data_IF_537195170628
#
_entry.id   IF_537195170628
#
_cell.length_a   1.000
_cell.length_b   1.000
_cell.length_c   1.000
_cell.angle_alpha   90.00
_cell.angle_beta   90.00
_cell.angle_gamma   90.00
#
_symmetry.space_group_name_H-M   'P 1'
#
loop_
_entity.id
_entity.type
_entity.pdbx_description
1 polymer ?
#
# COMPACT_ATOMS: atom_id res chain seq x y z
N UNK A 1 -42.84 32.91 29.43
CA UNK A 1 -42.43 32.13 28.63
C UNK A 1 -43.30 31.09 28.71
N UNK A 2 -43.17 30.35 27.20
CA UNK A 2 -44.86 29.33 27.28
C UNK A 2 -43.60 28.50 27.25
N UNK A 3 -44.50 26.93 27.37
CA UNK A 3 -43.63 25.26 27.53
C UNK A 3 -43.22 25.05 26.22
N UNK A 4 -43.63 25.72 25.46
CA UNK A 4 -43.19 25.77 23.76
C UNK A 4 -41.69 25.77 23.62
N UNK A 5 -41.55 27.55 23.64
CA UNK A 5 -39.66 27.89 23.56
C UNK A 5 -39.19 27.25 24.64
N UNK A 6 -39.40 26.80 25.88
CA UNK A 6 -38.63 25.84 26.68
C UNK A 6 -38.08 24.48 25.80
N UNK A 7 -39.32 23.73 25.34
CA UNK A 7 -39.17 22.62 24.73
C UNK A 7 -38.38 22.44 23.02
N UNK A 8 -38.64 23.74 22.22
CA UNK A 8 -37.88 24.13 21.16
C UNK A 8 -36.40 24.30 21.76
N UNK A 9 -35.85 25.22 22.91
CA UNK A 9 -34.78 25.28 23.57
C UNK A 9 -34.08 24.08 23.66
N UNK A 10 -34.72 23.11 24.70
CA UNK A 10 -33.89 21.97 24.67
C UNK A 10 -33.39 21.17 23.92
N UNK A 11 -34.49 20.81 22.95
CA UNK A 11 -34.58 19.88 22.06
C UNK A 11 -33.38 20.56 21.34
N UNK A 12 -32.93 21.81 20.59
CA UNK A 12 -32.21 22.45 20.01
C UNK A 12 -30.28 22.20 20.57
N UNK A 13 -30.54 22.68 22.17
CA UNK A 13 -29.47 22.13 23.11
C UNK A 13 -28.89 20.95 22.82
N UNK A 14 -29.49 19.79 22.80
CA UNK A 14 -29.58 18.14 22.90
C UNK A 14 -28.82 18.05 21.14
N UNK A 15 -29.62 18.25 20.34
CA UNK A 15 -29.16 18.48 18.71
C UNK A 15 -27.49 19.00 18.77
N UNK A 16 -27.38 20.04 18.94
CA UNK A 16 -26.39 21.13 18.81
C UNK A 16 -25.15 19.86 19.86
N UNK A 17 -25.77 19.41 20.99
CA UNK A 17 -24.44 18.45 21.74
C UNK A 17 -24.25 17.44 20.99
N UNK A 18 -25.36 16.17 20.40
CA UNK A 18 -25.39 15.29 19.78
C UNK A 18 -24.73 15.85 18.58
N UNK A 19 -24.19 16.60 18.12
CA UNK A 19 -23.88 17.06 16.67
C UNK A 19 -22.49 16.97 16.57
N UNK A 20 -21.99 18.19 18.37
CA UNK A 20 -20.96 18.08 18.55
C UNK A 20 -20.17 16.81 18.83
N UNK A 21 -20.66 16.09 19.70
CA UNK A 21 -20.17 14.86 19.53
C UNK A 21 -19.58 13.59 18.08
N UNK A 22 -20.34 14.20 17.28
CA UNK A 22 -20.65 13.16 16.19
C UNK A 22 -19.03 13.89 15.55
N UNK A 23 -19.30 15.52 15.32
CA UNK A 23 -17.84 16.04 14.70
C UNK A 23 -16.72 16.22 15.06
N UNK A 24 -16.82 15.63 16.92
CA UNK A 24 -15.72 15.13 17.23
C UNK A 24 -14.90 13.81 16.76
N UNK A 25 -15.97 12.56 17.19
CA UNK A 25 -15.75 11.07 16.51
C UNK A 25 -15.46 11.42 14.88
N UNK A 26 -15.91 12.03 14.14
CA UNK A 26 -15.49 12.41 12.79
C UNK A 26 -13.78 13.09 12.83
N UNK A 27 -13.94 13.78 13.48
CA UNK A 27 -11.99 15.00 13.26
C UNK A 27 -11.31 13.80 13.79
N UNK A 28 -11.58 13.26 14.85
CA UNK A 28 -10.47 12.23 15.67
C UNK A 28 -10.20 11.23 14.92
N UNK A 29 -11.44 11.27 13.99
CA UNK A 29 -11.14 9.60 13.25
C UNK A 29 -10.21 10.23 11.56
N UNK A 30 -10.41 11.16 10.99
CA UNK A 30 -9.62 12.30 10.91
C UNK A 30 -7.74 12.34 11.16
N UNK A 31 -7.90 12.67 12.04
CA UNK A 31 -6.56 13.09 12.85
C UNK A 31 -5.71 11.33 13.14
N UNK A 32 -6.50 10.24 13.21
CA UNK A 32 -6.00 9.37 13.37
C UNK A 32 -5.77 8.48 11.91
N UNK A 33 -6.53 9.78 10.81
CA UNK A 33 -6.04 8.74 9.77
C UNK A 33 -4.84 10.11 8.73
N UNK A 34 -4.33 11.16 9.75
CA UNK A 34 -3.56 12.28 9.29
C UNK A 34 -2.35 11.48 9.43
N UNK A 35 -1.44 11.42 8.29
CA UNK A 35 -0.39 11.13 7.66
C UNK A 35 0.52 11.23 8.50
N UNK A 36 1.00 10.59 9.56
CA UNK A 36 2.10 10.38 10.04
C UNK A 36 3.00 9.84 9.59
N UNK A 37 4.08 10.60 8.73
CA UNK A 37 5.46 10.48 8.24
C UNK A 37 5.90 10.84 9.46
N UNK A 38 5.88 10.58 10.67
CA UNK A 38 7.15 10.73 11.52
C UNK A 38 8.39 9.65 11.58
N UNK A 39 8.58 9.39 11.09
CA UNK A 39 9.78 8.44 10.92
C UNK A 39 10.54 7.85 12.41
N UNK A 40 10.61 7.43 13.40
CA UNK A 40 11.16 7.43 14.48
C UNK A 40 12.54 7.32 14.54
N UNK A 41 13.17 8.63 14.75
CA UNK A 41 14.77 8.64 15.24
C UNK A 41 15.17 8.84 14.19
N UNK A 42 14.84 9.34 12.71
CA UNK A 42 15.69 9.73 11.52
C UNK A 42 15.52 11.39 11.69
N UNK A 43 16.23 12.69 12.03
CA UNK A 43 16.04 13.60 11.86
C UNK A 43 15.36 14.53 10.61
N UNK A 44 14.47 15.19 11.20
CA UNK A 44 13.71 15.22 9.50
C UNK A 44 14.44 15.59 8.35
N UNK A 45 14.39 14.07 7.65
CA UNK A 45 14.96 14.48 6.16
C UNK A 45 13.53 16.15 5.19
N UNK A 46 14.55 17.02 5.93
CA UNK A 46 14.01 18.02 4.38
C UNK A 46 14.43 17.45 3.39
N UNK A 47 14.16 16.78 2.45
CA UNK A 47 14.03 16.83 1.35
C UNK A 47 13.81 18.11 0.46
N UNK A 48 14.63 19.29 0.73
CA UNK A 48 14.66 20.24 -0.23
C UNK A 48 14.58 20.18 -1.32
N UNK A 49 14.17 19.58 -2.30
CA UNK A 49 13.95 19.39 -3.93
C UNK A 49 13.59 20.76 -3.57
N UNK A 50 14.03 21.86 -4.35
CA UNK A 50 14.06 23.07 -4.89
C UNK A 50 13.07 23.19 -6.41
N UNK A 51 11.45 23.55 -5.79
CA UNK A 51 10.49 22.83 -6.22
C UNK A 51 10.80 24.04 -7.45
N UNK A 52 10.88 23.47 -8.99
CA UNK A 52 10.63 24.19 -10.14
C UNK A 52 12.22 25.17 -10.23
N UNK A 53 13.40 24.36 -10.09
CA UNK A 53 14.48 25.35 -11.54
C UNK A 53 13.80 24.78 -12.79
N UNK A 54 13.50 25.41 -13.29
CA UNK A 54 13.04 25.62 -15.06
C UNK A 54 14.96 25.85 -15.34
N UNK A 55 15.51 24.48 -15.92
CA UNK A 55 16.93 24.38 -15.95
C UNK A 55 17.65 25.14 -17.02
N UNK A 56 18.15 26.14 -16.96
CA UNK A 56 18.83 26.81 -18.21
C UNK A 56 20.18 26.24 -18.36
N UNK A 57 20.71 25.57 -19.42
CA UNK A 57 21.98 25.07 -19.38
C UNK A 57 23.63 25.48 -18.68
N UNK A 58 23.73 26.78 -18.49
CA UNK A 58 24.38 27.45 -18.13
C UNK A 58 24.81 27.35 -16.36
N UNK A 59 24.08 26.77 -15.59
CA UNK A 59 24.58 26.67 -14.36
C UNK A 59 24.83 25.18 -13.84
N UNK A 60 24.77 23.81 -14.87
CA UNK A 60 25.05 22.74 -14.70
C UNK A 60 26.44 22.59 -14.15
N UNK A 61 27.79 23.46 -14.56
CA UNK A 61 29.15 23.02 -14.54
C UNK A 61 29.18 24.06 -12.90
N UNK A 62 28.08 24.71 -12.39
CA UNK A 62 28.74 25.21 -11.23
C UNK A 62 28.42 24.44 -9.91
N UNK A 63 27.29 23.19 -10.37
CA UNK A 63 26.52 22.30 -8.96
C UNK A 63 27.05 20.81 -9.15
N UNK A 64 28.22 20.19 -8.96
CA UNK A 64 29.21 19.56 -8.35
C UNK A 64 29.16 19.64 -7.23
N UNK A 65 27.49 19.44 -6.31
CA UNK A 65 27.72 19.39 -4.82
C UNK A 65 28.04 17.69 -4.62
N UNK A 66 27.92 17.86 -3.17
CA UNK A 66 28.08 15.85 -2.36
C UNK A 66 27.21 15.21 -3.03
N UNK A 67 25.65 15.66 -3.00
CA UNK A 67 24.57 15.11 -3.31
C UNK A 67 24.45 14.52 -4.80
N UNK A 68 25.00 15.53 -5.45
CA UNK A 68 25.14 14.59 -6.99
C UNK A 68 26.16 13.57 -7.38
N UNK A 69 27.25 13.63 -6.35
CA UNK A 69 28.33 12.45 -7.01
C UNK A 69 27.42 11.55 -5.72
N UNK A 70 26.24 11.68 -4.90
CA UNK A 70 26.00 10.31 -4.32
C UNK A 70 24.89 9.96 -5.38
N UNK A 71 24.15 10.66 -5.59
CA UNK A 71 22.96 10.54 -6.66
C UNK A 71 23.86 9.23 -8.01
N UNK A 72 24.68 10.31 -8.84
CA UNK A 72 25.60 9.68 -9.79
C UNK A 72 26.12 8.29 -9.17
N UNK A 73 26.72 8.01 -8.27
CA UNK A 73 27.23 6.76 -8.07
C UNK A 73 26.32 5.60 -7.31
N UNK A 74 24.94 6.36 -6.79
CA UNK A 74 24.25 4.78 -6.42
C UNK A 74 23.23 4.98 -7.34
N UNK A 75 22.31 5.88 -8.23
CA UNK A 75 21.74 5.36 -9.17
C UNK A 75 21.99 4.48 -10.09
N UNK A 76 22.69 3.87 -10.50
CA UNK A 76 23.30 2.63 -11.42
C UNK A 76 22.20 1.68 -11.05
N UNK A 77 22.72 1.38 -9.17
CA UNK A 77 22.96 0.57 -8.50
C UNK A 77 20.85 0.40 -7.96
N UNK A 78 20.69 1.67 -7.79
CA UNK A 78 19.01 1.72 -7.75
C UNK A 78 18.19 1.50 -9.25
N UNK A 79 18.80 1.85 -10.18
CA UNK A 79 17.82 1.45 -11.41
C UNK A 79 18.23 0.49 -11.61
N UNK A 80 19.05 -0.74 -11.39
CA UNK A 80 19.71 -2.08 -11.97
C UNK A 80 18.20 -2.95 -10.97
N UNK A 81 17.76 -2.53 -10.02
CA UNK A 81 16.30 -3.17 -9.47
C UNK A 81 15.38 -3.19 -10.21
N UNK A 82 15.37 -2.64 -11.55
CA UNK A 82 14.24 -2.70 -12.05
C UNK A 82 14.08 -4.07 -12.86
N UNK A 83 15.68 -4.43 -13.29
CA UNK A 83 15.78 -5.97 -13.77
C UNK A 83 14.89 -6.91 -13.00
N UNK A 84 15.35 -7.58 -11.41
CA UNK A 84 14.71 -8.57 -10.37
C UNK A 84 13.33 -7.88 -10.52
N UNK A 85 12.84 -6.73 -10.47
CA UNK A 85 11.16 -6.31 -10.17
C UNK A 85 10.71 -6.81 -11.42
N UNK A 86 11.02 -6.46 -12.81
CA UNK A 86 10.40 -6.61 -14.08
C UNK A 86 10.50 -8.42 -14.13
N UNK A 87 11.57 -8.78 -13.77
CA UNK A 87 11.52 -10.50 -14.06
C UNK A 87 10.91 -10.77 -13.32
N UNK A 88 10.42 -10.61 -11.76
CA UNK A 88 9.20 -10.62 -10.95
C UNK A 88 7.84 -10.74 -11.25
N UNK A 89 7.64 -9.30 -12.12
CA UNK A 89 6.70 -9.05 -12.58
C UNK A 89 5.96 -10.23 -14.05
N UNK A 90 6.98 -10.19 -15.13
CA UNK A 90 7.05 -11.32 -15.95
C UNK A 90 6.50 -12.80 -15.20
N UNK A 91 7.35 -13.17 -14.09
CA UNK A 91 7.35 -14.65 -13.58
C UNK A 91 6.07 -14.82 -12.83
N UNK A 92 5.47 -13.68 -12.12
CA UNK A 92 4.18 -13.97 -11.17
C UNK A 92 3.06 -13.66 -12.24
N UNK A 93 3.24 -13.02 -13.71
CA UNK A 93 2.29 -13.21 -14.16
C UNK A 93 1.89 -14.21 -14.99
N UNK A 94 3.05 -14.81 -15.58
CA UNK A 94 2.77 -16.46 -16.21
C UNK A 94 2.71 -17.43 -14.98
N UNK A 95 3.24 -17.71 -13.83
CA UNK A 95 2.35 -18.28 -12.94
C UNK A 95 0.93 -18.29 -13.03
N UNK A 96 0.78 -17.05 -12.84
CA UNK A 96 -0.81 -16.72 -12.49
C UNK A 96 -1.99 -17.57 -13.78
N UNK A 97 -1.21 -16.70 -14.92
CA UNK A 97 -1.87 -17.51 -16.05
C UNK A 97 -1.87 -19.10 -16.61
N UNK A 98 -1.13 -19.40 -16.03
CA UNK A 98 -0.76 -21.21 -16.30
C UNK A 98 -1.82 -21.64 -15.23
N UNK A 99 -1.64 -21.55 -13.89
CA UNK A 99 -1.92 -22.26 -12.36
C UNK A 99 -2.98 -21.81 -12.45
N UNK A 100 -3.86 -20.73 -12.09
CA UNK A 100 -5.01 -20.56 -11.69
C UNK A 100 -6.36 -20.93 -12.39
N UNK A 101 -6.49 -20.78 -13.23
CA UNK A 101 -7.25 -21.48 -14.34
C UNK A 101 -7.47 -22.92 -13.97
N UNK A 102 -6.11 -23.69 -13.89
CA UNK A 102 -6.23 -25.06 -13.34
C UNK A 102 -7.06 -25.02 -12.31
N UNK A 103 -6.48 -24.19 -10.97
CA UNK A 103 -6.88 -24.37 -9.64
C UNK A 103 -8.39 -23.78 -9.30
N UNK A 104 -8.77 -23.40 -10.40
CA UNK A 104 -10.26 -22.46 -10.04
C UNK A 104 -9.69 -21.38 -9.55
N UNK A 105 -8.57 -20.63 -9.18
CA UNK A 105 -7.80 -19.31 -8.64
C UNK A 105 -8.92 -18.38 -9.78
N UNK A 106 -9.55 -16.95 -9.22
CA UNK A 106 -9.30 -16.10 -9.85
C UNK A 106 -8.23 -15.20 -9.90
N UNK A 107 -8.05 -15.13 -11.62
CA UNK A 107 -6.69 -13.69 -11.67
C UNK A 107 -6.62 -12.49 -11.12
N UNK A 108 -5.82 -12.08 -11.00
CA UNK A 108 -5.18 -10.71 -10.54
C UNK A 108 -4.99 -10.16 -11.90
N UNK A 109 -6.01 -8.70 -11.63
CA UNK A 109 -5.60 -7.62 -12.53
C UNK A 109 -4.14 -6.98 -12.15
N UNK A 110 -3.27 -6.84 -12.92
CA UNK A 110 -2.15 -6.23 -13.24
C UNK A 110 -2.51 -4.29 -12.72
N UNK A 111 -3.69 -3.93 -14.02
CA UNK A 111 -3.83 -2.66 -13.92
C UNK A 111 -4.29 -1.75 -12.35
N UNK A 112 -4.66 -2.98 -11.82
CA UNK A 112 -5.47 -2.44 -9.99
C UNK A 112 -4.25 -2.07 -9.54
N UNK A 113 -2.94 -2.67 -9.13
CA UNK A 113 -1.95 -2.50 -8.79
C UNK A 113 -0.96 -1.52 -9.23
N UNK A 114 -0.66 -1.83 -10.76
CA UNK A 114 0.88 -1.16 -11.36
C UNK A 114 -0.21 0.14 -11.98
N UNK A 115 -0.13 1.40 -11.31
CA UNK A 115 -0.42 2.81 -11.63
C UNK A 115 0.42 3.89 -12.11
N UNK A 116 0.77 4.13 -13.25
CA UNK A 116 1.54 4.79 -13.60
C UNK A 116 1.06 6.20 -14.26
N UNK A 117 0.81 7.22 -13.66
CA UNK A 117 -0.31 8.47 -13.89
C UNK A 117 1.35 9.87 -13.17
N UNK A 118 1.88 9.92 -12.43
CA UNK A 118 2.61 11.11 -11.61
C UNK A 118 3.77 11.53 -13.31
N UNK A 119 3.61 10.44 -14.03
CA UNK A 119 4.77 11.07 -15.11
C UNK A 119 3.81 12.73 -16.02
N UNK A 120 2.54 12.30 -15.87
CA UNK A 120 1.54 13.29 -16.33
C UNK A 120 1.85 14.77 -15.61
N UNK A 121 2.37 14.96 -14.42
CA UNK A 121 2.37 15.98 -13.58
C UNK A 121 3.40 17.07 -14.19
N UNK A 122 2.77 18.22 -14.82
CA UNK A 122 3.63 19.00 -15.45
C UNK A 122 4.94 19.81 -14.48
N UNK A 123 4.87 19.98 -13.48
CA UNK A 123 5.92 20.50 -12.92
C UNK A 123 6.87 19.77 -12.33
N UNK A 124 7.03 18.79 -12.72
CA UNK A 124 7.98 17.54 -12.60
C UNK A 124 8.77 17.81 -13.62
N UNK A 125 10.75 17.53 -13.43
CA UNK A 125 11.42 17.48 -14.66
C UNK A 125 11.15 16.03 -15.36
N UNK A 126 12.36 16.01 -16.36
CA UNK A 126 12.58 14.83 -16.61
C UNK A 126 13.25 13.54 -15.66
N UNK A 127 13.61 13.64 -14.85
CA UNK A 127 14.28 13.19 -14.00
C UNK A 127 13.91 12.65 -12.69
N UNK A 128 13.01 13.79 -12.02
CA UNK A 128 12.16 13.20 -11.52
C UNK A 128 10.88 12.18 -11.77
N UNK A 129 10.31 12.92 -13.35
CA UNK A 129 9.79 11.72 -13.76
C UNK A 129 10.08 10.82 -13.82
N UNK A 130 11.23 9.97 -13.89
CA UNK A 130 11.76 8.84 -14.13
C UNK A 130 11.69 8.06 -12.92
N UNK A 131 12.17 8.91 -11.87
CA UNK A 131 12.17 8.67 -10.49
C UNK A 131 10.87 7.83 -10.02
N UNK A 132 9.79 8.89 -10.15
CA UNK A 132 8.51 8.69 -9.66
C UNK A 132 7.61 7.50 -10.52
N UNK A 133 8.32 7.22 -12.02
CA UNK A 133 7.85 5.92 -12.61
C UNK A 133 8.23 4.60 -12.13
N UNK A 134 9.82 4.72 -11.67
CA UNK A 134 10.54 3.65 -11.00
C UNK A 134 10.20 3.76 -9.62
N UNK A 135 9.25 4.38 -8.90
CA UNK A 135 8.95 3.73 -7.69
C UNK A 135 7.61 3.46 -8.15
N UNK A 136 6.50 4.21 -8.27
CA UNK A 136 5.17 3.51 -8.93
C UNK A 136 5.14 1.99 -9.65
N UNK A 137 5.94 1.80 -10.39
CA UNK A 137 6.46 0.42 -10.81
C UNK A 137 6.80 -0.22 -9.57
N UNK A 138 7.68 -0.37 -8.82
CA UNK A 138 8.30 -1.28 -8.28
C UNK A 138 7.19 -2.16 -7.21
N UNK A 139 6.79 -0.52 -6.47
CA UNK A 139 5.29 -0.55 -5.80
C UNK A 139 4.43 -1.06 -5.81
N UNK A 140 4.19 -1.00 -7.25
CA UNK A 140 2.44 -1.76 -7.81
C UNK A 140 3.14 -2.97 -8.08
N UNK A 141 4.00 -3.61 -8.36
CA UNK A 141 4.33 -4.79 -9.06
C UNK A 141 4.99 -5.75 -7.69
N UNK A 142 4.97 -5.22 -6.65
CA UNK A 142 5.43 -5.73 -4.92
C UNK A 142 3.84 -5.99 -4.51
N UNK A 143 3.01 -5.08 -4.80
CA UNK A 143 1.81 -5.04 -4.18
C UNK A 143 0.76 -6.35 -5.60
N UNK A 144 0.95 -5.98 -6.39
CA UNK A 144 0.49 -7.10 -7.74
C UNK A 144 1.00 -8.94 -6.81
N UNK A 145 2.04 -9.04 -6.74
CA UNK A 145 2.73 -9.92 -6.27
C UNK A 145 2.21 -10.69 -5.42
N UNK A 146 2.57 -9.96 -4.45
CA UNK A 146 1.63 -9.93 -3.17
C UNK A 146 0.06 -10.60 -3.05
N UNK A 147 -0.43 -9.88 -3.89
CA UNK A 147 -1.87 -10.43 -4.10
C UNK A 147 -2.04 -11.80 -5.08
N UNK A 148 -1.23 -11.83 -5.59
CA UNK A 148 -1.23 -13.65 -6.19
C UNK A 148 -1.18 -14.38 -5.10
N UNK A 149 0.13 -14.21 -4.77
CA UNK A 149 0.73 -15.27 -3.56
C UNK A 149 -0.58 -15.31 -2.12
N UNK A 150 -0.93 -13.99 -2.13
CA UNK A 150 -2.34 -14.30 -1.20
C UNK A 150 -2.97 -15.24 -1.44
N UNK A 151 -3.87 -15.02 -2.72
CA UNK A 151 -4.87 -16.37 -3.79
C UNK A 151 -4.54 -17.42 -3.93
N UNK A 152 -3.06 -17.74 -3.95
CA UNK A 152 -2.12 -18.96 -3.68
C UNK A 152 -2.51 -19.45 -2.47
N UNK A 153 -2.12 -18.88 -1.77
CA UNK A 153 -2.07 -19.15 0.14
C UNK A 153 -3.71 -19.46 0.58
N UNK A 154 -4.54 -18.64 -0.12
CA UNK A 154 -5.82 -18.74 0.42
C UNK A 154 -6.26 -20.71 0.15
N UNK A 155 -5.78 -20.64 -1.22
CA UNK A 155 -6.11 -22.01 -1.85
C UNK A 155 -5.35 -23.32 -1.46
N UNK A 156 -4.21 -23.16 -1.15
CA UNK A 156 -2.92 -24.01 -0.92
C UNK A 156 -2.96 -24.61 1.18
N UNK A 157 -3.11 -23.25 1.81
CA UNK A 157 -2.55 -23.47 3.14
C UNK A 157 -3.12 -22.27 3.91
N UNK A 158 -4.15 -22.42 4.01
CA UNK A 158 -5.61 -21.33 5.13
C UNK A 158 -5.17 -21.53 6.42
N UNK A 159 -3.77 -21.70 6.84
CA UNK A 159 -3.84 -21.50 8.51
C UNK A 159 -2.82 -20.36 8.70
N UNK A 160 -3.17 -19.79 9.45
CA UNK A 160 -2.19 -18.98 9.89
C UNK A 160 -1.00 -18.79 10.86
N UNK A 161 -0.04 -17.99 10.37
CA UNK A 161 1.21 -17.94 10.99
C UNK A 161 1.62 -18.19 12.55
N UNK A 162 2.24 -19.11 12.93
CA UNK A 162 2.60 -18.98 14.92
C UNK A 162 2.69 -17.83 15.17
N UNK A 163 3.70 -17.25 13.86
CA UNK A 163 3.90 -15.81 14.21
C UNK A 163 3.43 -14.49 13.42
N UNK A 164 2.52 -13.55 14.14
CA UNK A 164 2.29 -12.73 13.16
C UNK A 164 3.17 -11.63 12.05
N UNK A 165 2.93 -11.90 10.67
CA UNK A 165 3.90 -10.96 10.03
C UNK A 165 3.28 -9.43 10.45
N UNK A 166 4.24 -8.29 10.25
CA UNK A 166 4.03 -7.03 10.60
C UNK A 166 2.94 -6.54 9.54
N UNK A 167 2.59 -6.78 8.47
CA UNK A 167 1.33 -6.53 7.02
C UNK A 167 1.05 -7.91 7.17
N UNK A 168 0.12 -8.37 7.79
CA UNK A 168 -0.73 -9.43 7.23
C UNK A 168 -1.89 -9.16 5.97
N UNK A 169 -2.12 -10.42 5.05
CA UNK A 169 -3.38 -10.17 3.75
C UNK A 169 -4.66 -10.16 3.97
N UNK A 170 -5.78 -9.46 3.63
CA UNK A 170 -6.70 -9.96 3.27
C UNK A 170 -7.19 -11.22 4.02
N UNK A 171 -7.41 -12.07 3.25
CA UNK A 171 -7.63 -13.20 3.71
C UNK A 171 -7.01 -14.73 4.73
N UNK A 172 -5.69 -13.76 5.78
CA UNK A 172 -5.46 -14.12 7.15
C UNK A 172 -6.74 -14.33 7.91
N UNK A 173 -7.05 -13.72 8.31
CA UNK A 173 -8.48 -13.91 9.40
C UNK A 173 -9.48 -14.98 8.82
N UNK A 174 -9.27 -15.56 7.46
CA UNK A 174 -10.69 -16.68 7.49
C UNK A 174 -9.80 -17.48 7.93
N UNK A 175 -8.40 -17.41 7.99
CA UNK A 175 -7.41 -18.93 7.86
C UNK A 175 -7.75 -20.03 9.48
N UNK A 176 -7.76 -21.23 9.52
CA UNK A 176 -7.31 -21.75 10.68
C UNK A 176 -6.55 -21.17 11.66
N UNK A 177 -6.33 -21.64 13.32
CA UNK A 177 -5.54 -21.24 14.24
C UNK A 177 -4.24 -22.17 13.75
N UNK A 178 -2.93 -21.72 14.49
CA UNK A 178 -1.86 -22.17 14.26
C UNK A 178 -1.77 -23.80 14.91
N UNK A 179 -1.62 -24.33 14.53
CA UNK A 179 -1.87 -25.58 15.09
C UNK A 179 -3.10 -26.72 15.41
N UNK A 180 -4.57 -26.12 14.88
CA UNK A 180 -5.85 -25.98 15.30
C UNK A 180 -6.52 -26.98 13.99
N UNK A 181 -6.20 -28.58 14.50
CA UNK A 181 -6.47 -29.58 12.76
C UNK A 181 -8.14 -29.22 12.74
N UNK A 182 -8.39 -29.29 14.21
CA UNK A 182 -10.40 -29.27 14.03
C UNK A 182 -10.43 -28.47 13.04
N UNK A 183 -10.44 -27.25 13.46
CA UNK A 183 -10.61 -25.56 12.76
C UNK A 183 -9.98 -25.74 11.67
N UNK A 184 -9.13 -26.45 11.24
CA UNK A 184 -8.71 -26.28 9.89
C UNK A 184 -9.48 -27.43 8.36
N UNK A 185 -9.82 -28.47 9.11
CA UNK A 185 -10.53 -29.63 8.21
C UNK A 185 -11.86 -29.25 8.41
N UNK A 186 -12.77 -28.35 9.19
CA UNK A 186 -13.54 -27.79 9.64
C UNK A 186 -14.22 -26.88 8.42
N UNK A 187 -13.52 -26.01 7.90
CA UNK A 187 -12.93 -24.72 7.05
C UNK A 187 -12.54 -25.43 5.29
N UNK A 188 -12.07 -26.44 5.71
CA UNK A 188 -11.27 -27.21 3.94
C UNK A 188 -11.86 -28.63 4.18
N UNK A 189 -13.25 -28.81 4.29
CA UNK A 189 -13.73 -30.28 4.43
C UNK A 189 -13.22 -31.58 2.50
N UNK A 190 -13.01 -30.43 1.90
CA UNK A 190 -12.62 -31.39 0.40
C UNK A 190 -11.22 -31.91 0.67
N UNK A 191 -10.58 -31.77 1.81
CA UNK A 191 -9.20 -32.46 2.24
C UNK A 191 -9.01 -33.78 3.21
N UNK A 192 -10.57 -33.89 3.90
CA UNK A 192 -10.01 -34.55 4.70
C UNK A 192 -10.28 -36.27 4.77
N UNK A 193 -10.55 -36.40 3.56
CA UNK A 193 -10.55 -37.99 2.84
C UNK A 193 -9.52 -38.49 2.96
N UNK A 194 -8.23 -38.29 3.18
CA UNK A 194 -6.99 -38.88 3.00
C UNK A 194 -6.58 -39.22 4.63
N UNK A 195 -7.24 -40.29 5.07
CA UNK A 195 -7.36 -40.80 6.28
C UNK A 195 -6.56 -42.76 5.90
N UNK A 196 -5.88 -42.68 6.03
CA UNK A 196 -5.65 -44.19 5.53
C UNK A 196 -4.78 -44.48 7.09
#
# INVERSE_FOLDING_TARGET
>A
MSAFEFAVNETWKRWRSQARRRLRMIQRHLELRAPQWELPGHGRFHVEWSAASKETPGDFLKRIDWDWIKLAATAPIIYAQVIPLALLDIAATLYQRLCFPIYGITPVRRSDYVVLDRYRLPYLSGLEKLNCLYCEYGNGVLAYVRKIAARTEQRWCPIRHAKLPRDAHEYTEGFAPYGDEHAYRLRHPSRSSHRK
#
